data_IF_350419500191
#
_entry.id   IF_350419500191
#
_cell.length_a   1.000
_cell.length_b   1.000
_cell.length_c   1.000
_cell.angle_alpha   90.00
_cell.angle_beta   90.00
_cell.angle_gamma   90.00
#
_symmetry.space_group_name_H-M   'P 1'
#
loop_
_entity.id
_entity.type
_entity.pdbx_description
1 polymer ?
#
# COMPACT_ATOMS: atom_id res chain seq x y z
N UNK A 1 -10.84 43.15 -4.57
CA UNK A 1 -10.00 42.33 -3.53
C UNK A 1 -10.68 41.55 -3.17
N UNK A 2 -11.48 40.40 -3.98
CA UNK A 2 -12.28 39.15 -3.09
C UNK A 2 -11.67 38.25 -2.42
N UNK A 3 -12.02 37.72 -1.50
CA UNK A 3 -11.63 36.45 -0.53
C UNK A 3 -11.42 35.26 -1.03
N UNK A 4 -10.84 34.76 -0.48
CA UNK A 4 -10.53 33.57 -0.95
C UNK A 4 -11.23 32.38 0.07
N UNK A 5 -12.77 32.51 0.26
CA UNK A 5 -13.36 31.71 0.80
C UNK A 5 -12.92 30.56 0.83
N UNK A 6 -12.27 29.22 1.33
CA UNK A 6 -12.48 28.18 1.73
C UNK A 6 -13.29 26.94 1.09
N UNK A 7 -12.71 26.79 -0.05
CA UNK A 7 -13.20 25.51 -0.44
C UNK A 7 -12.27 24.12 0.31
N UNK A 8 -12.89 24.18 1.84
CA UNK A 8 -12.50 22.79 2.26
C UNK A 8 -13.64 22.23 2.51
N UNK A 9 -14.02 21.34 0.98
CA UNK A 9 -14.35 20.18 0.64
C UNK A 9 -13.60 19.62 1.62
N UNK A 10 -13.69 18.98 2.93
CA UNK A 10 -12.72 17.96 3.72
C UNK A 10 -11.88 17.28 3.32
N UNK A 11 -11.04 17.49 2.46
CA UNK A 11 -10.11 16.43 1.90
C UNK A 11 -9.29 15.40 2.90
N UNK A 12 -10.36 14.65 3.44
CA UNK A 12 -10.16 13.40 4.65
C UNK A 12 -8.96 13.01 4.04
N UNK A 13 -7.91 13.05 4.80
CA UNK A 13 -6.50 12.21 4.49
C UNK A 13 -6.64 11.04 5.56
N UNK A 14 -6.76 10.20 4.80
CA UNK A 14 -7.06 8.90 5.70
C UNK A 14 -5.99 7.79 5.30
N UNK A 15 -5.46 7.15 6.52
CA UNK A 15 -4.47 5.99 6.33
C UNK A 15 -5.18 4.99 5.79
N UNK A 16 -4.78 4.19 4.64
CA UNK A 16 -5.21 3.35 3.64
C UNK A 16 -5.04 1.91 4.88
N UNK A 17 -5.81 0.98 5.33
CA UNK A 17 -5.99 -0.11 6.30
C UNK A 17 -5.11 -1.66 5.64
N UNK A 18 -5.07 -1.41 4.03
CA UNK A 18 -4.51 -2.46 3.68
C UNK A 18 -2.64 -2.13 3.43
N UNK A 19 -2.49 -1.05 2.59
CA UNK A 19 -0.41 -0.30 3.17
C UNK A 19 -0.77 0.63 3.45
N UNK A 20 -1.21 1.15 5.24
CA UNK A 20 -1.03 2.07 5.87
C UNK A 20 -0.59 3.56 5.69
N UNK A 21 -0.70 3.65 4.08
CA UNK A 21 -0.39 5.28 3.50
C UNK A 21 -1.45 5.86 3.44
N UNK A 22 -0.77 7.14 4.21
CA UNK A 22 -1.81 8.47 3.96
C UNK A 22 -2.06 8.84 2.48
N UNK A 23 -3.64 9.06 2.22
CA UNK A 23 -3.81 9.35 0.93
C UNK A 23 -5.36 10.15 1.40
N UNK A 24 -5.34 10.88 0.13
CA UNK A 24 -6.66 11.45 0.33
C UNK A 24 -7.90 10.74 -0.32
N UNK A 25 -8.82 10.70 0.26
CA UNK A 25 -10.02 10.17 0.09
C UNK A 25 -11.03 11.02 -0.88
N UNK A 26 -11.21 10.86 -1.81
CA UNK A 26 -11.75 11.34 -3.15
C UNK A 26 -12.86 10.86 -3.62
N UNK A 27 -12.86 9.69 -3.37
CA UNK A 27 -13.86 8.54 -4.22
C UNK A 27 -14.58 7.94 -3.02
N UNK A 28 -15.99 7.15 -3.33
CA UNK A 28 -16.91 6.67 -2.31
C UNK A 28 -16.83 5.22 -2.11
N UNK A 29 -15.39 4.81 -3.26
CA UNK A 29 -15.39 3.03 -3.18
C UNK A 29 -14.06 3.26 -1.95
N UNK A 30 -13.58 4.40 -1.79
CA UNK A 30 -12.38 4.63 -0.72
C UNK A 30 -12.26 4.39 0.47
N UNK A 31 -13.80 4.10 1.15
CA UNK A 31 -14.45 4.73 2.55
C UNK A 31 -15.70 3.41 2.13
N UNK A 32 -15.22 2.16 3.06
CA UNK A 32 -16.21 1.42 3.43
C UNK A 32 -16.21 1.39 4.45
N UNK A 33 -17.68 0.67 4.98
CA UNK A 33 -18.26 0.66 6.33
C UNK A 33 -17.62 -0.72 6.70
N UNK A 34 -17.51 -1.83 7.52
CA UNK A 34 -17.18 -2.72 7.66
C UNK A 34 -17.15 -2.79 9.44
N UNK A 35 -17.91 -3.94 9.82
CA UNK A 35 -18.31 -4.81 11.13
C UNK A 35 -18.10 -3.21 11.93
N UNK A 36 -18.90 -2.15 11.46
CA UNK A 36 -19.23 -1.27 12.70
C UNK A 36 -17.96 -0.07 12.64
N UNK A 37 -16.85 -0.18 12.03
CA UNK A 37 -15.78 0.63 11.89
C UNK A 37 -15.34 1.14 9.96
N UNK A 38 -14.70 2.00 9.97
CA UNK A 38 -14.50 2.59 8.93
C UNK A 38 -13.20 1.74 8.15
N UNK A 39 -13.23 1.10 6.88
CA UNK A 39 -11.89 0.40 6.45
C UNK A 39 -11.69 1.66 5.14
N UNK A 40 -10.38 2.24 5.27
CA UNK A 40 -10.07 2.93 4.19
C UNK A 40 -9.24 2.35 2.92
N UNK A 41 -9.23 2.97 1.99
CA UNK A 41 -8.54 2.06 0.71
C UNK A 41 -7.86 3.02 -0.23
N UNK A 42 -6.44 3.16 -0.40
CA UNK A 42 -6.08 3.99 -0.93
C UNK A 42 -5.97 4.17 -2.57
N UNK A 43 -6.75 2.57 -3.37
CA UNK A 43 -6.79 2.33 -4.31
C UNK A 43 -7.77 1.37 -4.71
N UNK A 44 -8.48 1.19 -5.78
CA UNK A 44 -9.24 0.07 -5.91
C UNK A 44 -8.56 -1.74 -5.87
N UNK A 45 -7.36 -1.28 -6.34
CA UNK A 45 -6.26 -2.62 -5.86
C UNK A 45 -6.56 -2.92 -4.03
N UNK A 46 -6.17 -2.15 -3.09
CA UNK A 46 -6.81 -2.19 -2.15
C UNK A 46 -8.02 -2.66 -1.72
N UNK A 47 -8.42 -2.39 -2.06
CA UNK A 47 -10.49 -2.65 -1.60
C UNK A 47 -10.47 -3.86 -2.00
N UNK A 48 -10.23 -4.47 -3.64
CA UNK A 48 -9.83 -5.50 -3.88
C UNK A 48 -9.25 -6.66 -2.72
N UNK A 49 -8.21 -5.98 -2.64
CA UNK A 49 -6.89 -7.11 -1.74
C UNK A 49 -7.87 -7.38 -0.13
N UNK A 50 -8.75 -6.23 0.31
CA UNK A 50 -9.59 -6.06 1.42
C UNK A 50 -10.42 -7.38 1.44
N UNK A 51 -11.43 -7.58 0.58
CA UNK A 51 -12.20 -8.30 -0.04
C UNK A 51 -11.58 -9.74 0.09
N UNK A 52 -10.79 -9.63 -0.72
CA UNK A 52 -10.14 -11.32 -0.80
C UNK A 52 -9.43 -11.35 0.13
N UNK A 53 -8.84 -10.94 1.20
CA UNK A 53 -7.68 -10.97 2.20
C UNK A 53 -8.15 -10.96 3.35
N UNK A 54 -9.27 -11.92 3.21
CA UNK A 54 -9.82 -11.98 4.82
C UNK A 54 -9.02 -13.13 5.79
N UNK A 55 -7.77 -12.96 5.44
CA UNK A 55 -6.69 -13.88 6.96
C UNK A 55 -5.40 -14.03 6.25
N UNK A 56 -4.89 -13.21 6.53
CA UNK A 56 -2.86 -13.73 7.55
C UNK A 56 -2.46 -13.99 6.16
N UNK A 57 -1.73 -13.48 5.35
CA UNK A 57 -1.01 -13.78 4.03
C UNK A 57 0.11 -12.32 3.11
N UNK A 58 -0.31 -11.55 4.33
CA UNK A 58 0.10 -10.20 3.33
C UNK A 58 2.08 -9.56 4.29
N UNK A 59 2.59 -10.06 2.93
CA UNK A 59 4.06 -9.46 3.87
C UNK A 59 4.58 -7.90 3.11
N UNK A 60 4.88 -7.57 3.28
CA UNK A 60 5.78 -6.12 3.32
C UNK A 60 7.11 -5.88 2.28
N UNK A 61 6.60 -5.52 0.81
CA UNK A 61 7.82 -5.35 0.02
C UNK A 61 8.71 -4.41 0.73
N UNK A 62 9.89 -4.64 0.20
CA UNK A 62 10.99 -4.41 1.08
C UNK A 62 11.36 -2.71 0.13
N UNK A 63 10.89 -2.85 -0.95
CA UNK A 63 11.10 -1.35 -1.86
C UNK A 63 10.20 -0.71 -1.44
N UNK A 64 8.94 -0.63 -1.93
CA UNK A 64 8.30 0.10 -1.88
C UNK A 64 6.66 0.72 -0.74
N UNK A 65 7.40 -0.59 0.57
CA UNK A 65 6.52 -0.92 1.54
C UNK A 65 5.12 -1.11 1.32
N UNK A 66 4.80 -1.70 0.29
CA UNK A 66 3.26 -2.22 -0.09
C UNK A 66 3.06 -3.62 0.75
N UNK A 67 1.62 -3.97 1.16
CA UNK A 67 1.84 -5.02 1.50
C UNK A 67 1.09 -6.16 0.66
N UNK A 68 1.66 -6.77 0.10
CA UNK A 68 1.49 -8.04 -0.94
C UNK A 68 1.24 -9.52 -0.34
N UNK A 69 0.27 -10.04 -1.10
CA UNK A 69 0.79 -11.38 -0.94
C UNK A 69 1.46 -12.28 -1.68
N UNK A 70 2.56 -13.07 -1.25
CA UNK A 70 3.72 -13.89 -1.71
C UNK A 70 3.00 -15.42 -2.60
N UNK A 71 2.76 -14.66 -3.81
CA UNK A 71 2.02 -16.05 -4.96
C UNK A 71 3.03 -16.45 -5.82
N UNK A 72 4.48 -16.32 -6.10
CA UNK A 72 5.34 -16.02 -6.74
C UNK A 72 6.58 -16.68 -5.90
N UNK A 73 7.53 -17.78 -6.18
CA UNK A 73 8.66 -17.58 -5.56
C UNK A 73 9.93 -16.28 -6.23
N UNK A 74 9.48 -15.78 -7.25
CA UNK A 74 10.38 -14.46 -7.64
C UNK A 74 10.26 -13.42 -6.56
N UNK A 75 9.07 -13.17 -5.79
CA UNK A 75 8.77 -12.11 -4.73
C UNK A 75 9.49 -12.30 -3.51
N UNK A 76 10.17 -13.73 -3.49
CA UNK A 76 11.11 -13.61 -2.09
C UNK A 76 12.42 -13.58 -2.41
N UNK A 77 13.34 -12.96 -2.44
CA UNK A 77 14.95 -12.35 -2.76
C UNK A 77 15.19 -12.69 -1.53
N UNK A 78 16.56 -13.46 -1.39
CA UNK A 78 17.62 -13.39 -0.49
C UNK A 78 18.86 -12.58 -0.71
N UNK A 79 18.84 -11.57 0.00
CA UNK A 79 19.91 -10.68 0.09
C UNK A 79 20.59 -10.51 1.33
N UNK A 80 22.10 -10.69 1.61
CA UNK A 80 22.86 -10.38 2.41
C UNK A 80 22.42 -11.58 3.99
N UNK A 81 21.63 -12.75 3.39
CA UNK A 81 21.39 -13.52 4.28
C UNK A 81 20.17 -13.46 5.39
N UNK A 82 19.39 -12.22 4.63
CA UNK A 82 18.18 -11.91 4.83
C UNK A 82 17.14 -12.34 3.78
N UNK A 83 15.68 -12.51 4.36
CA UNK A 83 14.60 -12.96 3.52
C UNK A 83 14.20 -11.40 3.00
N UNK A 84 14.01 -10.83 2.03
CA UNK A 84 13.40 -9.92 1.33
C UNK A 84 12.11 -9.93 0.37
N UNK A 85 11.26 -9.32 0.69
CA UNK A 85 10.04 -9.44 -0.48
C UNK A 85 9.78 -8.09 -0.82
N UNK A 86 9.42 -8.47 -2.51
CA UNK A 86 9.39 -7.39 -3.81
C UNK A 86 7.99 -7.92 -4.36
N UNK A 87 7.07 -6.90 -4.19
CA UNK A 87 5.91 -7.01 -5.11
C UNK A 87 5.98 -7.05 -6.78
N UNK A 88 6.92 -6.72 -6.98
CA UNK A 88 6.87 -6.62 -8.47
C UNK A 88 8.80 -6.45 -8.88
N UNK A 89 8.63 -6.95 -10.55
CA UNK A 89 9.80 -7.36 -11.12
C UNK A 89 10.64 -5.48 -10.82
N UNK A 90 10.46 -4.54 -11.13
CA UNK A 90 10.87 -3.45 -10.88
C UNK A 90 11.29 -2.93 -9.23
N UNK A 91 10.45 -3.38 -8.23
CA UNK A 91 10.79 -3.26 -6.88
C UNK A 91 11.98 -4.63 -6.51
N UNK A 92 12.01 -5.64 -7.72
CA UNK A 92 12.75 -6.68 -7.58
C UNK A 92 14.21 -6.05 -7.72
N UNK A 93 14.34 -5.47 -8.68
CA UNK A 93 15.45 -4.82 -9.31
C UNK A 93 15.57 -3.81 -8.33
N UNK A 94 14.76 -2.89 -7.82
CA UNK A 94 15.50 -1.86 -7.05
C UNK A 94 16.03 -2.63 -5.09
N UNK A 95 15.56 -3.39 -4.71
CA UNK A 95 15.55 -4.29 -3.76
C UNK A 95 17.69 -4.71 -4.07
N UNK A 96 16.93 -5.30 -5.18
CA UNK A 96 18.58 -6.21 -5.26
C UNK A 96 20.04 -4.94 -6.09
N UNK A 97 19.29 -4.02 -5.92
CA UNK A 97 20.64 -3.00 -6.32
C UNK A 97 20.94 -2.09 -5.23
N UNK A 98 19.70 -1.28 -3.92
CA UNK A 98 19.90 -1.53 -2.56
C UNK A 98 21.07 -2.73 -1.91
N UNK A 99 20.96 -3.49 -2.03
CA UNK A 99 21.49 -4.79 -1.48
C UNK A 99 23.04 -5.00 -2.06
N UNK A 100 23.05 -4.60 -3.22
CA UNK A 100 24.49 -4.42 -3.80
C UNK A 100 25.16 -3.48 -3.51
N UNK A 101 24.41 -2.30 -2.71
CA UNK A 101 25.41 -1.21 -2.11
C UNK A 101 25.38 -0.09 -3.10
N UNK A 102 24.80 0.12 -4.23
CA UNK A 102 25.16 0.99 -4.98
C UNK A 102 24.22 2.22 -4.83
N UNK A 103 25.26 3.51 -3.56
CA UNK A 103 24.44 4.43 -3.09
C UNK A 103 25.37 5.16 -3.89
#
# INVERSE_FOLDING_TARGET
MPAAEDDRMARMTESCSVCGTSFEVQFRYQMEERDGGFSFYCSQKCLETSQTAGGDGLVTCDACRKHFRVQLVSQVLYVAGRRKYACSSECRTQVLDEARGVR
#
